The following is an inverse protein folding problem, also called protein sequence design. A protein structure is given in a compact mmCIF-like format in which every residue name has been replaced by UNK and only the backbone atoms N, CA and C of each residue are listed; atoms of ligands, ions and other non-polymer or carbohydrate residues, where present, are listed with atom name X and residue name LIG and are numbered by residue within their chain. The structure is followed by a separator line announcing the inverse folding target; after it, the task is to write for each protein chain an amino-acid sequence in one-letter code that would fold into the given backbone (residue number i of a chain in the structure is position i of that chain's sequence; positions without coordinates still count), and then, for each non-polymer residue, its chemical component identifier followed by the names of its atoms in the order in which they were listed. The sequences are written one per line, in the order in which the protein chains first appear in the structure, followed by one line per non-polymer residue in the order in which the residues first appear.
data_IF_101042207394
#
_entry.id   IF_101042207394
#
_cell.length_a   1.000
_cell.length_b   1.000
_cell.length_c   1.000
_cell.angle_alpha   90.00
_cell.angle_beta   90.00
_cell.angle_gamma   90.00
#
_symmetry.space_group_name_H-M   'P 1'
#
loop_
_entity.id
_entity.type
_entity.pdbx_description
1 polymer ?
#
# COMPACT_ATOMS: atom_id res chain seq x y z
N UNK A 1 25.32 -1.39 -9.55
CA UNK A 1 24.21 -1.01 -9.53
C UNK A 1 24.01 -0.34 -8.24
N UNK A 2 23.27 0.71 -8.05
CA UNK A 2 22.59 1.26 -6.12
C UNK A 2 21.49 0.52 -6.22
N UNK A 3 21.78 -0.08 -5.04
CA UNK A 3 20.68 -0.41 -3.86
C UNK A 3 19.43 0.40 -4.01
N UNK A 4 18.14 0.38 -4.10
CA UNK A 4 17.11 1.45 -3.98
C UNK A 4 16.87 1.36 -2.34
N UNK A 5 16.88 2.22 -1.30
CA UNK A 5 17.27 2.78 0.14
C UNK A 5 16.53 3.73 0.19
N UNK A 6 16.09 4.06 1.51
CA UNK A 6 15.63 5.32 2.29
C UNK A 6 16.53 6.40 1.71
N UNK A 7 18.26 6.09 2.20
CA UNK A 7 19.26 7.06 2.58
C UNK A 7 19.27 7.79 0.38
N UNK A 8 18.90 6.56 0.05
CA UNK A 8 19.14 6.74 -1.63
C UNK A 8 17.85 7.99 -2.05
N UNK A 9 16.96 7.71 -1.95
CA UNK A 9 15.67 8.59 -2.36
C UNK A 9 15.33 9.61 -1.73
N UNK A 10 16.70 9.99 -0.02
CA UNK A 10 17.04 11.18 0.17
C UNK A 10 15.29 11.49 1.37
N UNK A 11 14.80 10.52 1.63
CA UNK A 11 13.45 10.17 2.33
C UNK A 11 13.98 9.35 3.75
N UNK A 12 13.54 10.28 4.78
CA UNK A 12 13.18 10.10 6.49
C UNK A 12 11.96 8.89 6.07
N UNK A 13 12.48 7.83 6.80
CA UNK A 13 11.29 6.66 7.07
C UNK A 13 10.12 7.22 7.93
N UNK A 14 10.17 7.80 8.70
CA UNK A 14 9.66 8.16 9.58
C UNK A 14 8.59 9.30 9.09
N UNK A 15 8.85 9.85 8.48
CA UNK A 15 8.14 11.13 7.01
C UNK A 15 6.84 10.17 6.12
N UNK A 16 7.33 8.89 5.96
CA UNK A 16 6.51 8.25 4.98
C UNK A 16 5.96 7.51 5.90
N UNK A 17 6.44 6.19 6.71
CA UNK A 17 5.29 5.90 7.83
C UNK A 17 4.41 6.77 8.47
N UNK A 18 5.07 8.07 8.66
CA UNK A 18 3.83 8.92 9.33
C UNK A 18 2.34 9.60 8.50
N UNK A 19 2.76 9.36 6.74
CA UNK A 19 1.43 9.99 5.73
C UNK A 19 0.92 8.38 5.98
N UNK A 20 1.57 7.22 5.43
CA UNK A 20 1.05 6.05 5.66
C UNK A 20 0.48 5.62 6.68
N UNK A 21 0.19 5.94 8.13
CA UNK A 21 -0.53 5.62 9.38
C UNK A 21 -1.82 6.89 9.03
N UNK A 22 -1.84 7.92 8.90
CA UNK A 22 -2.43 8.89 8.66
C UNK A 22 -3.59 8.64 7.23
N UNK A 23 -3.34 7.85 6.62
CA UNK A 23 -4.03 7.46 4.98
C UNK A 23 -4.75 6.31 5.68
N UNK A 24 -4.00 4.96 6.11
CA UNK A 24 -4.28 3.93 7.01
C UNK A 24 -5.87 4.07 7.80
N UNK A 25 -5.65 5.59 8.82
CA UNK A 25 -6.59 5.49 9.23
C UNK A 25 -8.40 6.07 8.56
N UNK A 26 -8.30 6.42 7.27
CA UNK A 26 -9.31 6.07 6.72
C UNK A 26 -9.55 5.00 5.76
N UNK A 27 -8.40 4.04 6.33
CA UNK A 27 -9.19 3.62 5.08
C UNK A 27 -10.42 1.84 5.32
N UNK A 28 -10.37 1.16 5.08
CA UNK A 28 -11.43 0.08 4.95
C UNK A 28 -10.68 -1.39 5.76
N UNK A 29 -11.02 -1.24 7.01
CA UNK A 29 -10.41 -2.60 7.41
C UNK A 29 -10.99 -4.36 7.65
N UNK A 30 -9.95 -4.84 6.95
CA UNK A 30 -10.15 -6.45 6.94
C UNK A 30 -9.83 -7.37 8.10
N UNK A 31 -10.78 -8.13 8.78
CA UNK A 31 -10.27 -8.87 9.70
C UNK A 31 -10.05 -10.46 9.13
N UNK A 32 -8.57 -11.04 9.29
CA UNK A 32 -8.12 -12.25 8.57
C UNK A 32 -7.31 -13.02 9.46
N UNK A 33 -7.87 -12.41 11.03
CA UNK A 33 -7.64 -13.24 11.84
C UNK A 33 -7.63 -15.09 11.74
N UNK A 34 -8.54 -15.40 10.81
CA UNK A 34 -8.37 -16.96 10.59
C UNK A 34 -7.23 -17.54 9.98
N UNK A 35 -6.14 -16.35 9.51
CA UNK A 35 -5.15 -16.64 9.19
C UNK A 35 -3.87 -16.70 9.92
N UNK A 36 -4.03 -15.88 10.80
CA UNK A 36 -2.55 -14.72 11.42
C UNK A 36 -2.48 -13.79 12.28
N UNK A 37 -3.81 -13.91 12.93
CA UNK A 37 -4.38 -13.00 14.02
C UNK A 37 -3.88 -11.45 13.58
N UNK A 38 -3.93 -11.30 12.31
CA UNK A 38 -3.60 -10.07 11.46
C UNK A 38 -5.11 -9.55 11.20
N UNK A 39 -4.87 -7.74 10.71
CA UNK A 39 -5.67 -7.37 10.40
C UNK A 39 -4.85 -6.70 8.82
N UNK A 40 -5.87 -6.72 7.68
CA UNK A 40 -5.55 -5.76 6.60
C UNK A 40 -6.37 -4.47 6.23
N UNK A 41 -5.85 -3.72 5.95
CA UNK A 41 -6.54 -2.29 6.27
C UNK A 41 -5.97 -1.80 4.53
N UNK A 42 -7.03 -1.38 3.90
CA UNK A 42 -7.24 -1.20 2.20
C UNK A 42 -7.45 0.72 2.47
N UNK A 43 -6.65 1.46 1.85
CA UNK A 43 -7.22 2.79 1.12
C UNK A 43 -6.82 3.49 -0.31
N UNK A 44 -7.24 4.11 -0.09
CA UNK A 44 -7.33 5.15 -1.69
C UNK A 44 -6.80 6.48 -1.18
N UNK A 45 -5.78 6.70 -2.28
CA UNK A 45 -5.17 8.00 -2.28
C UNK A 45 -5.09 8.14 -3.65
N UNK A 46 -4.75 9.95 -4.24
CA UNK A 46 -4.97 10.21 -5.57
C UNK A 46 -4.07 11.37 -5.12
N UNK A 47 -2.95 11.87 -6.56
CA UNK A 47 -2.39 13.38 -6.71
C UNK A 47 -2.48 13.28 -8.46
N UNK A 48 -2.18 14.49 -9.07
CA UNK A 48 -2.52 14.72 -10.19
C UNK A 48 -2.34 13.79 -11.22
N UNK A 49 -1.69 12.71 -11.68
CA UNK A 49 -1.39 12.02 -12.57
C UNK A 49 -0.79 10.54 -11.56
N UNK A 50 -1.19 10.48 -10.47
CA UNK A 50 -0.87 9.05 -9.94
C UNK A 50 -2.46 8.71 -9.24
N UNK A 51 -2.99 7.46 -8.97
CA UNK A 51 -3.49 6.96 -7.95
C UNK A 51 -3.01 5.49 -7.66
N UNK A 52 -3.10 5.74 -5.85
CA UNK A 52 -2.83 4.73 -5.14
C UNK A 52 -3.32 4.06 -4.32
N UNK A 53 -3.27 2.74 -4.42
CA UNK A 53 -3.90 1.81 -3.22
C UNK A 53 -3.03 1.53 -1.74
N UNK A 54 -2.76 1.93 -0.99
CA UNK A 54 -2.26 1.62 0.09
C UNK A 54 -2.90 0.32 0.84
N UNK A 55 -2.16 -0.60 1.09
CA UNK A 55 -2.65 -1.60 1.90
C UNK A 55 -1.47 -1.80 3.02
N UNK A 56 -2.06 -1.71 4.50
CA UNK A 56 -1.32 -1.97 5.78
C UNK A 56 -1.77 -3.17 6.23
N UNK A 57 -0.71 -3.94 6.70
CA UNK A 57 -0.77 -5.24 7.23
C UNK A 57 -0.68 -4.77 8.83
N UNK A 58 -1.33 -5.27 9.94
CA UNK A 58 -1.28 -5.00 11.19
C UNK A 58 -1.54 -6.05 12.00
N UNK A 59 -0.88 -6.25 13.29
CA UNK A 59 -1.87 -7.39 14.61
C UNK A 59 -3.09 -6.54 14.92
N UNK A 60 -3.74 -8.04 15.10
CA UNK A 60 -4.65 -7.91 15.84
C UNK A 60 -5.01 -7.02 17.06
N UNK A 61 -5.89 -6.47 17.45
CA UNK A 61 -6.10 -5.82 19.00
C UNK A 61 -5.83 -6.48 19.77
N UNK A 62 -5.09 -6.24 21.57
CA UNK A 62 -5.06 -4.76 21.72
C UNK A 62 -3.85 -3.92 20.72
N UNK A 63 -2.91 -4.51 20.08
CA UNK A 63 -1.24 -3.93 19.97
C UNK A 63 -1.62 -3.41 18.77
N UNK A 64 -2.34 -3.54 17.52
CA UNK A 64 -2.61 -2.77 16.45
C UNK A 64 -1.28 -2.03 16.01
N UNK A 65 0.01 -3.33 15.67
CA UNK A 65 1.37 -3.00 15.53
C UNK A 65 1.13 -2.94 13.73
N UNK A 66 1.40 -2.23 13.04
CA UNK A 66 2.19 -1.92 11.70
C UNK A 66 3.19 -2.81 11.78
N UNK A 67 3.00 -3.78 10.82
CA UNK A 67 3.92 -4.74 9.99
C UNK A 67 4.37 -4.85 9.11
N UNK A 68 4.12 -4.54 7.90
CA UNK A 68 3.93 -3.82 6.58
C UNK A 68 3.29 -3.36 5.89
N UNK A 69 3.91 -2.63 5.01
CA UNK A 69 2.97 -1.81 3.83
C UNK A 69 3.41 -2.09 2.59
N UNK A 70 2.37 -1.87 1.86
CA UNK A 70 2.28 -1.86 0.66
C UNK A 70 1.90 -1.11 -0.54
N UNK A 71 2.38 0.30 -1.19
CA UNK A 71 1.63 1.21 -2.07
C UNK A 71 1.87 0.66 -3.59
N UNK A 72 0.27 0.50 -4.17
CA UNK A 72 0.66 0.73 -5.47
C UNK A 72 -0.37 1.90 -6.41
N UNK A 73 0.50 1.92 -7.27
CA UNK A 73 0.26 2.90 -8.19
C UNK A 73 -0.83 1.78 -9.55
N UNK A 74 -1.82 2.10 -9.70
CA UNK A 74 -2.44 1.90 -10.44
C UNK A 74 -3.46 2.63 -11.00
N UNK A 75 -4.57 2.31 -12.28
CA UNK A 75 -5.90 2.93 -12.78
C UNK A 75 -5.06 3.62 -13.95
N UNK A 76 -5.19 5.38 -13.64
CA UNK A 76 -4.70 6.01 -14.73
C UNK A 76 -3.19 6.53 -14.24
N UNK A 77 -2.56 5.85 -13.46
CA UNK A 77 -1.12 6.25 -12.80
C UNK A 77 -0.37 6.38 -14.03
N UNK A 78 0.85 7.42 -14.15
CA UNK A 78 1.62 7.76 -15.09
C UNK A 78 2.95 6.25 -15.16
N UNK A 79 2.65 5.97 -14.45
CA UNK A 79 3.96 4.26 -14.02
C UNK A 79 3.13 3.37 -12.64
N UNK A 80 3.46 1.98 -13.19
CA UNK A 80 3.02 1.05 -12.68
C UNK A 80 3.73 0.12 -11.54
N UNK A 81 4.00 0.90 -10.83
CA UNK A 81 5.21 0.48 -9.47
C UNK A 81 4.25 -0.12 -8.54
N UNK A 82 5.08 -1.09 -7.22
CA UNK A 82 4.75 -1.31 -6.10
C UNK A 82 5.47 -0.79 -5.28
N UNK A 83 5.58 -0.56 -3.86
CA UNK A 83 6.48 -0.10 -2.91
C UNK A 83 5.93 -0.86 -1.85
N UNK A 84 7.03 -1.80 -1.26
CA UNK A 84 7.30 -2.59 -0.04
C UNK A 84 7.96 -1.84 0.86
N UNK A 85 7.15 -1.69 2.10
CA UNK A 85 7.94 -1.37 3.33
C UNK A 85 7.44 -2.19 4.54
N UNK A 86 8.86 -3.61 4.92
CA UNK A 86 8.86 -4.37 5.86
C UNK A 86 9.11 -3.01 7.09
N UNK A 87 8.57 -3.20 8.18
CA UNK A 87 8.79 -2.59 9.13
C UNK A 87 9.03 -3.90 10.44
N UNK A 88 10.60 -4.20 10.27
CA UNK A 88 11.10 -4.78 11.49
C UNK A 88 11.55 -4.15 12.82
N UNK A 89 11.41 -4.89 13.61
CA UNK A 89 11.90 -4.24 15.01
C UNK A 89 13.27 -3.56 14.56
N UNK A 90 13.90 -3.70 14.13
CA UNK A 90 15.69 -2.45 14.32
C UNK A 90 15.37 -1.42 13.17
N UNK A 91 15.03 -1.92 11.71
CA UNK A 91 14.79 -0.78 10.64
C UNK A 91 13.93 -0.68 10.04
N UNK A 92 13.31 0.30 9.44
CA UNK A 92 12.44 -0.74 8.05
C UNK A 92 13.05 -0.52 6.72
N UNK A 93 12.76 -1.62 6.18
CA UNK A 93 13.09 -2.15 4.45
C UNK A 93 12.16 -1.74 3.09
N UNK A 94 13.03 -0.56 2.37
CA UNK A 94 12.00 -0.15 1.71
C UNK A 94 12.23 -1.44 -0.09
N UNK A 95 11.92 -1.92 -0.96
CA UNK A 95 12.01 -2.50 -2.28
C UNK A 95 11.34 -2.32 -3.19
N UNK A 96 10.84 -2.08 -3.98
CA UNK A 96 10.29 -1.63 -5.15
C UNK A 96 10.09 -3.02 -6.63
N UNK A 97 8.95 -2.88 -7.24
CA UNK A 97 8.82 -3.76 -8.31
C UNK A 97 7.66 -2.96 -9.28
N UNK A 98 8.51 -3.02 -10.32
CA UNK A 98 7.26 -2.81 -11.66
C UNK A 98 6.50 -3.98 -11.71
N UNK A 99 5.12 -3.42 -11.87
CA UNK A 99 3.91 -4.12 -12.04
C UNK A 99 3.65 -3.84 -13.41
N UNK A 100 4.30 -5.14 -14.42
CA UNK A 100 3.78 -5.44 -15.70
C UNK A 100 3.20 -5.87 -16.02
N UNK A 101 2.64 -5.05 -17.10
CA UNK A 101 1.11 -5.82 -17.69
C UNK A 101 1.23 -6.76 -18.27
N UNK A 102 2.32 -7.56 -19.12
CA UNK A 102 2.66 -8.53 -19.62
C UNK A 102 4.01 -9.08 -18.85
N UNK A 103 3.54 -10.53 -18.85
CA UNK A 103 4.74 -11.53 -17.99
C UNK A 103 6.27 -11.49 -18.32
N UNK A 104 7.00 -11.46 -17.21
CA UNK A 104 8.22 -12.11 -17.40
C UNK A 104 9.39 -11.05 -17.76
N UNK A 105 9.57 -10.02 -17.55
CA UNK A 105 10.79 -9.22 -17.37
C UNK A 105 10.58 -8.10 -15.95
N UNK A 106 11.52 -8.94 -15.15
CA UNK A 106 11.67 -8.46 -14.05
C UNK A 106 13.01 -7.15 -14.28
N UNK A 107 12.03 -5.91 -14.96
CA UNK A 107 12.79 -4.84 -15.31
C UNK A 107 13.09 -4.14 -14.22
N UNK A 108 14.48 -3.58 -14.22
CA UNK A 108 14.73 -2.64 -13.18
C UNK A 108 14.11 -1.62 -13.06
N UNK A 109 13.91 -1.26 -11.86
CA UNK A 109 13.10 -0.06 -11.42
C UNK A 109 14.23 1.36 -11.41
N UNK A 110 14.89 2.29 -12.05
CA UNK A 110 15.32 3.32 -12.25
C UNK A 110 15.37 4.35 -10.49
N UNK A 111 16.55 4.77 -10.20
CA UNK A 111 16.19 5.24 -8.89
C UNK A 111 14.86 6.76 -9.13
N UNK A 112 15.27 7.35 -10.27
CA UNK A 112 14.45 8.25 -10.35
C UNK A 112 12.38 8.22 -10.68
N UNK A 113 12.26 6.54 -10.79
CA UNK A 113 11.19 6.06 -11.25
C UNK A 113 10.69 6.23 -9.73
N UNK A 114 11.46 5.26 -8.81
CA UNK A 114 10.86 4.79 -7.35
C UNK A 114 11.03 6.58 -6.68
N UNK A 115 12.11 7.58 -7.11
CA UNK A 115 12.42 9.08 -6.45
C UNK A 115 10.51 8.97 -6.81
N UNK A 116 9.92 9.87 -8.11
CA UNK A 116 8.99 10.14 -8.48
C UNK A 116 7.38 9.70 -8.01
N UNK A 117 7.84 8.39 -7.71
CA UNK A 117 6.57 7.79 -7.13
C UNK A 117 6.13 7.85 -5.56
N UNK A 118 7.49 8.43 -4.83
CA UNK A 118 7.74 8.65 -3.81
C UNK A 118 7.01 9.97 -3.42
N UNK A 119 7.46 10.40 -4.34
CA UNK A 119 7.32 12.30 -4.20
C UNK A 119 5.60 12.34 -4.10
N UNK A 120 5.28 11.81 -5.23
CA UNK A 120 3.41 11.66 -6.24
C UNK A 120 2.44 11.21 -4.40
N UNK A 121 3.16 9.78 -3.81
CA UNK A 121 2.61 9.52 -2.81
C UNK A 121 2.68 10.28 -1.63
N UNK A 122 3.53 11.00 -1.17
CA UNK A 122 3.87 12.02 -0.47
C UNK A 122 2.71 13.56 -0.10
N UNK A 123 2.98 13.78 -1.66
CA UNK A 123 1.68 14.90 -1.42
C UNK A 123 -0.12 13.96 -2.18
N UNK A 124 0.05 12.89 -2.22
CA UNK A 124 -1.37 12.40 -3.05
C UNK A 124 -2.43 12.63 -1.79
N UNK A 125 -3.72 12.81 -1.27
CA UNK A 125 -4.68 12.94 -0.58
C UNK A 125 -5.68 11.35 -0.83
N UNK A 126 -6.02 11.37 0.29
CA UNK A 126 -7.13 10.28 0.56
C UNK A 126 -8.55 10.34 -0.09
N UNK A 127 -8.89 9.62 -1.49
CA UNK A 127 -10.01 9.39 -2.22
C UNK A 127 -10.83 9.02 -1.83
N UNK A 128 -11.51 9.60 -0.94
CA UNK A 128 -13.00 8.66 -0.91
C UNK A 128 -14.02 7.93 -1.60
N UNK A 129 -14.29 8.80 -2.97
CA UNK A 129 -14.71 7.97 -3.96
C UNK A 129 -14.29 6.68 -4.23
N UNK A 130 -13.21 6.45 -4.28
CA UNK A 130 -12.65 4.89 -4.71
C UNK A 130 -12.51 4.37 -3.40
N UNK A 131 -12.27 4.30 -2.32
CA UNK A 131 -12.49 3.90 -0.78
C UNK A 131 -13.62 3.42 -0.31
N UNK A 132 -14.35 4.17 -0.96
CA UNK A 132 -16.01 3.70 -0.82
C UNK A 132 -16.47 2.78 -1.80
N UNK A 133 -16.65 2.92 -3.23
CA UNK A 133 -16.02 1.58 -3.63
C UNK A 133 -15.50 0.51 -3.40
N UNK A 134 -14.25 0.34 -2.65
CA UNK A 134 -13.59 -0.62 -1.99
C UNK A 134 -14.59 -1.27 -1.06
N UNK A 135 -15.09 -0.45 -0.20
CA UNK A 135 -15.79 -1.03 0.83
C UNK A 135 -17.48 -1.70 0.14
N UNK A 136 -17.80 -1.02 -0.43
CA UNK A 136 -18.72 -1.51 -1.36
C UNK A 136 -18.39 -2.74 -1.54
N UNK A 137 -17.47 -3.29 -2.50
CA UNK A 137 -17.07 -4.50 -3.07
C UNK A 137 -17.11 -5.43 -2.08
N UNK A 138 -16.04 -4.92 -1.06
CA UNK A 138 -15.93 -5.98 0.16
C UNK A 138 -17.40 -6.46 1.32
N UNK A 139 -18.23 -5.31 0.97
CA UNK A 139 -19.45 -5.99 1.71
C UNK A 139 -20.56 -6.77 0.84
N UNK A 140 -20.31 -6.54 -0.25
CA UNK A 140 -21.02 -7.31 -1.34
C UNK A 140 -19.97 -8.70 -1.47
N UNK A 141 -18.90 -8.85 -1.47
CA UNK A 141 -18.59 -10.37 -1.00
C UNK A 141 -18.98 -10.81 0.10
N UNK A 142 -18.67 -10.19 1.18
CA UNK A 142 -19.25 -10.72 2.56
C UNK A 142 -20.58 -11.33 2.61
N UNK A 143 -21.78 -10.55 1.82
CA UNK A 143 -22.60 -11.17 1.42
C UNK A 143 -22.73 -12.41 0.30
N UNK A 144 -21.97 -12.05 -0.14
CA UNK A 144 -21.59 -12.98 -1.55
C UNK A 144 -21.19 -15.02 -0.72
N UNK A 145 -20.18 -14.80 0.33
CA UNK A 145 -19.79 -15.79 0.86
C UNK A 145 -20.66 -16.17 1.67
N UNK A 146 -21.75 -15.58 2.43
CA UNK A 146 -23.23 -16.29 3.07
C UNK A 146 -24.15 -17.10 2.23
N UNK A 147 -23.59 -17.57 1.32
CA UNK A 147 -24.55 -18.62 0.40
C UNK A 147 -23.63 -20.17 0.36
N UNK A 148 -22.19 -19.91 0.66
CA UNK A 148 -21.24 -20.99 0.63
C UNK A 148 -21.66 -21.72 1.51
N UNK A 149 -22.00 -21.05 2.46
CA UNK A 149 -22.13 -21.78 4.04
C UNK A 149 -23.34 -22.14 4.31
N UNK A 150 -24.03 -23.24 3.76
CA UNK A 150 -24.93 -24.05 4.00
C UNK A 150 -24.64 -25.46 3.88
#
# INVERSE_FOLDING_TARGET
MEKITFDSLKISPDRLLDKVKRDLEQGVAIDTSNVDHTEITKVWTDSQDWQFVIIGLSTLKPESILKAVEIQSTGQSKLFLRMKIQIDDDTPKISFQKLALKFAQIEEISHSDAQQFIEAFLVSSFNRTLTAELFDELAHDKNYFNWLSY
#
